data_IF_992895489894
#
_entry.id   IF_992895489894
#
_cell.length_a   1.000
_cell.length_b   1.000
_cell.length_c   1.000
_cell.angle_alpha   90.00
_cell.angle_beta   90.00
_cell.angle_gamma   90.00
#
_symmetry.space_group_name_H-M   'P 1'
#
loop_
_entity.id
_entity.type
_entity.pdbx_description
1 polymer ?
#
# COMPACT_ATOMS: atom_id res chain seq x y z
N UNK A 1 -10.35 0.16 -16.56
CA UNK A 1 -9.48 -0.80 -16.00
C UNK A 1 -8.48 -0.82 -14.94
N UNK A 2 -7.45 0.15 -15.77
CA UNK A 2 -6.18 0.44 -14.89
C UNK A 2 -7.08 1.17 -13.65
N UNK A 3 -7.38 2.08 -13.21
CA UNK A 3 -8.10 2.55 -11.98
C UNK A 3 -8.64 1.41 -11.10
N UNK A 4 -9.60 0.69 -11.89
CA UNK A 4 -9.98 -0.83 -10.66
C UNK A 4 -8.78 -1.63 -10.44
N UNK A 5 -7.40 -2.22 -11.09
CA UNK A 5 -7.11 -2.93 -10.54
C UNK A 5 -5.77 -2.49 -9.59
N UNK A 6 -5.38 -1.12 -10.29
CA UNK A 6 -4.57 0.12 -9.23
C UNK A 6 -5.42 -0.06 -7.88
N UNK A 7 -6.64 0.11 -7.23
CA UNK A 7 -7.58 0.23 -6.92
C UNK A 7 -7.76 -1.23 -5.81
N UNK A 8 -7.85 -2.39 -6.68
CA UNK A 8 -7.54 -3.61 -5.92
C UNK A 8 -6.36 -3.70 -5.53
N UNK A 9 -5.07 -3.70 -5.61
CA UNK A 9 -3.76 -3.65 -4.95
C UNK A 9 -3.93 -3.09 -3.82
N UNK A 10 -4.18 -1.71 -4.01
CA UNK A 10 -4.08 -0.38 -2.81
C UNK A 10 -4.97 -1.56 -1.90
N UNK A 11 -6.73 -2.03 -2.11
CA UNK A 11 -7.21 -2.25 -1.00
C UNK A 11 -6.68 -3.42 -0.69
N UNK A 12 -6.17 -4.54 -1.39
CA UNK A 12 -5.55 -5.82 -0.75
C UNK A 12 -4.61 -5.39 0.40
N UNK A 13 -3.46 -4.60 -0.11
CA UNK A 13 -2.49 -3.77 0.66
C UNK A 13 -3.43 -3.06 2.68
N UNK A 14 -4.32 -2.37 2.17
CA UNK A 14 -4.78 -1.97 3.16
C UNK A 14 -5.77 -2.84 4.12
N UNK A 15 -6.28 -4.39 3.82
CA UNK A 15 -6.65 -5.26 4.61
C UNK A 15 -5.13 -6.02 4.65
N UNK A 16 -4.49 -6.25 4.15
CA UNK A 16 -3.17 -7.18 4.83
C UNK A 16 -2.58 -6.33 5.69
N UNK A 17 -2.32 -4.84 5.79
CA UNK A 17 -1.86 -3.68 6.94
C UNK A 17 -2.90 -3.97 7.84
N UNK A 18 -3.93 -4.00 7.85
CA UNK A 18 -5.43 -3.92 8.88
C UNK A 18 -5.26 -5.37 9.63
N UNK A 19 -4.73 -6.40 9.03
CA UNK A 19 -4.92 -7.48 9.67
C UNK A 19 -3.61 -7.68 10.59
N UNK A 20 -2.41 -7.18 9.77
CA UNK A 20 -0.63 -7.09 10.56
C UNK A 20 -0.84 -5.99 11.97
N UNK A 21 -1.63 -5.44 12.02
CA UNK A 21 -2.27 -4.13 13.10
C UNK A 21 -2.71 -4.77 13.93
N UNK A 22 -3.55 -6.28 13.65
CA UNK A 22 -4.51 -6.69 14.59
C UNK A 22 -3.65 -7.86 15.48
N UNK A 23 -2.49 -8.40 14.85
CA UNK A 23 -2.33 -9.93 14.69
C UNK A 23 -0.45 -9.62 15.37
N UNK A 24 -0.03 -8.67 14.95
CA UNK A 24 1.39 -8.33 15.20
C UNK A 24 1.71 -7.41 16.42
N UNK A 25 2.54 -7.68 17.29
CA UNK A 25 3.08 -6.28 18.27
C UNK A 25 3.31 -5.12 17.39
N UNK A 26 2.88 -4.09 18.01
CA UNK A 26 3.24 -3.00 17.13
C UNK A 26 4.87 -2.67 16.78
N UNK A 27 5.58 -2.88 17.56
CA UNK A 27 7.02 -2.78 17.39
C UNK A 27 7.23 -3.57 16.26
N UNK A 28 6.55 -4.17 15.24
CA UNK A 28 6.97 -5.11 14.21
C UNK A 28 6.32 -4.84 13.11
N UNK A 29 5.16 -3.31 13.10
CA UNK A 29 4.74 -3.23 12.36
C UNK A 29 5.41 -2.63 11.45
N UNK A 30 6.26 -1.51 11.70
CA UNK A 30 7.34 -0.67 10.83
C UNK A 30 8.45 -1.76 9.69
N UNK A 31 8.81 -2.35 10.29
CA UNK A 31 9.60 -3.86 9.56
C UNK A 31 8.62 -4.70 8.76
N UNK A 32 7.60 -4.76 9.02
CA UNK A 32 5.78 -5.64 7.77
C UNK A 32 5.81 -4.44 6.82
N UNK A 33 5.65 -3.01 7.20
CA UNK A 33 5.52 -2.07 5.98
C UNK A 33 6.90 -1.98 5.25
N UNK A 34 8.09 -1.99 5.61
CA UNK A 34 9.37 -1.91 4.75
C UNK A 34 9.14 -2.92 4.33
N UNK A 35 8.56 -4.14 4.17
CA UNK A 35 8.72 -5.59 3.70
C UNK A 35 7.70 -5.43 2.53
N UNK A 36 6.35 -5.26 2.93
CA UNK A 36 5.60 -4.70 1.96
C UNK A 36 5.22 -4.14 0.77
N UNK A 37 5.98 -2.83 1.41
CA UNK A 37 6.02 -1.46 0.18
C UNK A 37 6.90 -1.89 -1.09
N UNK A 38 7.63 -2.95 -1.32
CA UNK A 38 8.14 -3.38 -2.52
C UNK A 38 7.24 -4.22 -3.28
N UNK A 39 6.52 -4.97 -2.70
CA UNK A 39 5.11 -6.36 -3.00
C UNK A 39 4.24 -5.24 -3.85
N UNK A 40 3.83 -3.98 -3.12
CA UNK A 40 2.84 -2.84 -3.64
C UNK A 40 3.22 -2.64 -4.71
N UNK A 41 4.89 -2.04 -4.80
CA UNK A 41 5.33 -1.39 -6.33
C UNK A 41 5.34 -2.37 -7.40
N UNK A 42 5.78 -3.96 -7.24
CA UNK A 42 5.36 -4.93 -8.01
C UNK A 42 4.01 -5.10 -8.53
N UNK A 43 3.23 -5.25 -7.61
CA UNK A 43 1.71 -5.06 -7.53
C UNK A 43 0.86 -4.11 -8.87
N UNK A 44 1.16 -3.04 -8.20
CA UNK A 44 1.33 -1.30 -9.03
C UNK A 44 1.66 -1.99 -10.70
N UNK A 45 2.61 -2.00 -10.62
CA UNK A 45 3.60 -2.29 -11.76
C UNK A 45 2.78 -2.98 -12.69
N UNK A 46 2.47 -4.83 -12.12
CA UNK A 46 1.87 -5.04 -13.04
C UNK A 46 0.52 -5.16 -13.45
N UNK A 47 -0.25 -4.58 -12.67
CA UNK A 47 -1.77 -3.92 -12.62
C UNK A 47 -1.45 -2.69 -13.81
N UNK A 48 -0.93 -1.91 -14.50
CA UNK A 48 -0.43 -1.01 -14.65
C UNK A 48 -0.06 -1.33 -16.37
N UNK A 49 1.04 -2.53 -16.27
CA UNK A 49 1.34 -3.17 -17.68
C UNK A 49 0.09 -4.08 -18.08
N UNK A 50 -1.25 -4.96 -17.30
CA UNK A 50 -2.18 -5.46 -17.38
C UNK A 50 -3.19 -4.72 -18.51
N UNK A 51 -2.85 -3.39 -18.21
CA UNK A 51 -4.08 -2.46 -18.35
C UNK A 51 -3.47 -1.64 -19.68
N UNK A 52 -2.53 -1.85 -20.61
CA UNK A 52 -1.68 -0.67 -20.93
C UNK A 52 -1.40 0.12 -21.15
N UNK A 53 -0.94 1.17 -19.73
CA UNK A 53 -0.62 1.92 -19.39
C UNK A 53 0.27 3.14 -19.61
N UNK A 54 1.31 2.58 -20.72
CA UNK A 54 1.70 3.03 -21.38
C UNK A 54 2.99 4.40 -20.50
N UNK A 55 2.27 5.74 -21.69
CA UNK A 55 2.89 6.85 -21.06
C UNK A 55 2.40 6.94 -19.63
N UNK A 56 1.38 6.69 -18.96
CA UNK A 56 0.62 6.66 -17.61
C UNK A 56 1.05 5.97 -16.94
N UNK A 57 1.77 5.44 -17.03
CA UNK A 57 2.72 3.80 -16.38
C UNK A 57 3.35 4.06 -15.26
N UNK A 58 4.34 5.26 -15.16
CA UNK A 58 4.96 6.01 -14.29
C UNK A 58 4.54 6.62 -12.98
N UNK A 59 3.12 7.92 -13.85
CA UNK A 59 2.57 8.30 -13.03
C UNK A 59 1.23 7.20 -11.91
N UNK A 60 0.88 6.58 -12.50
CA UNK A 60 0.51 5.28 -12.15
C UNK A 60 0.84 4.42 -11.05
N UNK A 61 1.87 4.00 -11.23
CA UNK A 61 3.01 3.36 -10.00
C UNK A 61 3.37 4.58 -8.92
N UNK A 62 3.55 6.01 -9.18
CA UNK A 62 3.82 6.88 -8.06
C UNK A 62 2.85 7.31 -7.72
N UNK A 63 1.38 7.15 -8.18
CA UNK A 63 0.25 7.53 -7.36
C UNK A 63 -0.11 6.57 -6.74
N UNK A 64 0.05 5.06 -7.16
CA UNK A 64 -0.58 3.91 -6.02
C UNK A 64 0.38 3.98 -4.78
N UNK A 65 1.75 3.94 -5.01
CA UNK A 65 2.88 4.06 -4.08
C UNK A 65 3.12 5.20 -3.33
N UNK A 66 2.21 6.44 -3.53
CA UNK A 66 1.99 7.66 -2.49
C UNK A 66 0.86 6.68 -2.03
N UNK A 67 -0.28 6.81 -2.38
CA UNK A 67 -1.39 6.35 -1.86
C UNK A 67 -1.29 5.12 -0.76
N UNK A 68 -0.34 4.41 -0.85
CA UNK A 68 0.45 3.10 -0.05
C UNK A 68 1.24 3.44 1.24
N UNK A 69 1.96 4.90 0.75
CA UNK A 69 2.90 5.16 2.01
C UNK A 69 2.09 6.23 2.85
N UNK A 70 0.97 6.89 2.37
CA UNK A 70 0.16 7.21 3.02
C UNK A 70 -0.86 6.56 4.52
N UNK A 71 -1.42 5.94 3.76
CA UNK A 71 -2.53 4.74 4.94
C UNK A 71 -1.20 4.00 5.42
N UNK A 72 0.06 3.73 5.28
CA UNK A 72 1.20 2.97 6.30
C UNK A 72 1.73 4.17 7.35
N UNK A 73 1.70 5.31 6.73
CA UNK A 73 1.77 6.73 7.93
C UNK A 73 0.51 6.47 8.92
N UNK A 74 -0.83 6.36 8.19
CA UNK A 74 -1.40 6.46 9.42
C UNK A 74 -1.86 5.08 10.13
N UNK A 75 -1.26 4.33 9.73
CA UNK A 75 -1.64 3.07 10.79
C UNK A 75 -0.12 2.74 11.72
N UNK A 76 0.89 3.75 11.20
CA UNK A 76 1.96 3.69 12.09
C UNK A 76 1.75 4.66 13.13
N UNK A 77 1.32 6.01 13.04
CA UNK A 77 0.57 7.22 13.78
C UNK A 77 -0.70 6.83 14.38
N UNK A 78 -1.50 6.20 14.23
CA UNK A 78 -2.79 5.33 15.17
C UNK A 78 -2.77 5.27 16.64
N UNK A 79 -0.87 4.62 17.02
CA UNK A 79 -1.16 4.22 18.41
C UNK A 79 -0.60 5.55 19.01
N UNK A 80 0.01 6.69 18.21
CA UNK A 80 0.54 7.68 18.93
C UNK A 80 -0.42 8.72 19.14
N UNK A 81 -1.78 8.79 18.35
CA UNK A 81 -2.54 9.64 18.25
C UNK A 81 -4.00 9.26 19.10
N UNK A 82 -4.00 7.99 19.10
CA UNK A 82 -5.30 7.39 20.08
C UNK A 82 -5.03 6.99 20.95
N UNK A 83 -3.98 6.69 21.82
CA UNK A 83 -3.20 6.38 22.87
C UNK A 83 -2.46 7.21 23.56
N UNK A 84 -3.01 8.06 24.11
CA UNK A 84 -2.70 9.83 24.88
C UNK A 84 -4.01 9.32 25.81
#
# INVERSE_FOLDING_TARGET
>A
MLFRNVASVIALYVIFLGIAYRVLPHVKIPAFVFFALPGVVWGLADAADLTGAGRKRAVTIWSGFAAAVTVSGWFLLFPLLFKA
#
